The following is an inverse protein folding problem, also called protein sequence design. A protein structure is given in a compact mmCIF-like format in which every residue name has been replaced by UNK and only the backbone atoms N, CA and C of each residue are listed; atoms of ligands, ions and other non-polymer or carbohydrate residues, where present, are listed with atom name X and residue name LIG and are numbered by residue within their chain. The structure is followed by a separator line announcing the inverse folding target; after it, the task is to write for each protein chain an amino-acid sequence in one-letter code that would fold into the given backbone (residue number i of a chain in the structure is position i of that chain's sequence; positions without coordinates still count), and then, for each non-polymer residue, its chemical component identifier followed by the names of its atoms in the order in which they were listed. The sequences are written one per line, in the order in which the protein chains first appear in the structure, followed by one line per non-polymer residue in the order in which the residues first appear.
data_IF_857420179273
#
_entry.id   IF_857420179273
#
_cell.length_a   1.000
_cell.length_b   1.000
_cell.length_c   1.000
_cell.angle_alpha   90.00
_cell.angle_beta   90.00
_cell.angle_gamma   90.00
#
_symmetry.space_group_name_H-M   'P 1'
#
loop_
_entity.id
_entity.type
_entity.pdbx_description
1 polymer ?
#
# COMPACT_ATOMS: atom_id res chain seq x y z
N UNK A 1 -10.27 -17.40 -26.04
CA UNK A 1 -9.26 -17.98 -26.59
C UNK A 1 -7.89 -17.12 -25.93
N UNK A 2 -6.43 -18.12 -26.11
CA UNK A 2 -5.42 -17.50 -25.73
C UNK A 2 -4.37 -18.07 -27.11
N UNK A 3 -4.16 -16.67 -27.35
CA UNK A 3 -3.03 -16.79 -28.42
C UNK A 3 -1.52 -16.14 -27.75
N UNK A 4 -0.85 -17.15 -28.59
CA UNK A 4 0.49 -17.04 -28.10
C UNK A 4 1.74 -15.86 -29.16
N UNK A 5 2.37 -14.74 -28.37
CA UNK A 5 3.33 -14.16 -29.16
C UNK A 5 4.35 -14.81 -28.29
N UNK A 6 5.81 -14.60 -29.57
CA UNK A 6 6.85 -14.55 -29.43
C UNK A 6 7.75 -13.54 -29.73
N UNK A 7 8.66 -13.09 -28.76
CA UNK A 7 9.52 -11.82 -29.47
C UNK A 7 10.78 -12.23 -29.44
N UNK A 8 11.67 -11.54 -30.29
CA UNK A 8 13.53 -11.82 -30.43
C UNK A 8 13.58 -12.29 -29.19
N UNK A 9 13.73 -11.92 -28.02
CA UNK A 9 14.26 -12.33 -26.60
C UNK A 9 13.74 -13.63 -26.17
N UNK A 10 12.75 -14.18 -26.49
CA UNK A 10 12.18 -15.66 -26.44
C UNK A 10 11.13 -15.29 -25.42
N UNK A 11 10.66 -13.94 -24.67
CA UNK A 11 9.46 -13.55 -24.07
C UNK A 11 8.14 -14.23 -24.86
N UNK A 12 7.16 -14.93 -23.85
CA UNK A 12 6.22 -15.26 -24.74
C UNK A 12 4.85 -14.56 -24.02
N UNK A 13 3.75 -14.04 -24.55
CA UNK A 13 2.91 -13.32 -24.49
C UNK A 13 1.76 -14.14 -24.74
N UNK A 14 1.14 -13.93 -23.38
CA UNK A 14 -0.01 -15.13 -23.66
C UNK A 14 -1.30 -14.50 -23.59
N UNK A 15 -1.85 -13.88 -24.76
CA UNK A 15 -2.89 -12.89 -25.27
C UNK A 15 -4.67 -13.40 -25.34
N UNK A 16 -5.42 -13.62 -23.98
CA UNK A 16 -6.83 -14.09 -24.04
C UNK A 16 -7.53 -13.12 -24.49
N UNK A 17 -8.46 -13.31 -25.48
CA UNK A 17 -9.36 -12.39 -26.38
C UNK A 17 -11.08 -13.28 -25.92
N UNK A 18 -12.02 -12.86 -26.24
CA UNK A 18 -12.90 -13.21 -26.15
C UNK A 18 -13.49 -13.56 -27.78
N UNK A 19 -12.78 -12.37 -28.80
CA UNK A 19 -13.16 -12.50 -30.48
C UNK A 19 -11.57 -13.15 -30.71
N UNK A 20 -12.27 -13.52 -32.52
CA UNK A 20 -10.95 -13.95 -32.71
C UNK A 20 -9.59 -12.81 -33.43
N UNK A 21 -8.70 -12.59 -33.72
CA UNK A 21 -8.43 -11.45 -33.80
C UNK A 21 -7.93 -11.17 -35.15
N UNK A 22 -8.43 -10.43 -35.89
CA UNK A 22 -8.05 -10.02 -37.17
C UNK A 22 -6.21 -9.49 -37.29
N UNK A 23 -6.42 -9.90 -38.56
CA UNK A 23 -4.71 -9.30 -39.25
C UNK A 23 -4.38 -8.01 -38.47
N UNK A 24 -5.44 -6.84 -38.69
CA UNK A 24 -4.75 -6.34 -38.33
C UNK A 24 -4.59 -6.07 -36.59
N UNK A 25 -4.96 -6.58 -35.78
CA UNK A 25 -4.82 -6.87 -34.37
C UNK A 25 -3.75 -7.33 -34.23
N UNK A 26 -3.42 -8.34 -34.92
CA UNK A 26 -2.28 -9.71 -34.95
C UNK A 26 -0.59 -8.59 -35.18
N UNK A 27 -1.00 -7.87 -36.45
CA UNK A 27 0.16 -6.53 -36.19
C UNK A 27 0.47 -5.44 -35.89
N UNK A 28 -0.51 -5.07 -35.42
CA UNK A 28 -0.11 -4.19 -33.90
C UNK A 28 -0.05 -4.50 -32.83
N UNK A 29 -0.49 -5.73 -32.39
CA UNK A 29 0.59 -7.11 -31.12
C UNK A 29 1.97 -7.18 -31.39
N UNK A 30 2.13 -7.68 -32.51
CA UNK A 30 2.94 -7.75 -33.01
C UNK A 30 4.53 -7.05 -32.90
N UNK A 31 3.94 -5.45 -33.24
CA UNK A 31 4.73 -4.21 -32.51
C UNK A 31 4.82 -3.87 -31.37
N UNK A 32 3.73 -4.06 -30.25
CA UNK A 32 3.06 -3.74 -29.44
C UNK A 32 4.36 -4.56 -28.11
N UNK A 33 4.27 -5.86 -28.74
CA UNK A 33 5.63 -6.70 -27.82
C UNK A 33 6.75 -6.79 -28.53
N UNK A 34 7.31 -6.12 -29.08
CA UNK A 34 8.61 -5.91 -29.61
C UNK A 34 9.16 -6.63 -30.84
N UNK A 35 8.12 -6.33 -31.99
CA UNK A 35 8.43 -7.55 -32.91
C UNK A 35 8.73 -8.62 -32.70
N UNK A 36 7.28 -8.86 -32.04
CA UNK A 36 6.85 -10.30 -31.53
C UNK A 36 6.21 -10.83 -33.31
N UNK A 37 6.26 -11.87 -33.00
CA UNK A 37 5.49 -13.04 -33.78
C UNK A 37 4.30 -13.97 -33.45
N UNK A 38 3.15 -14.27 -33.83
CA UNK A 38 2.32 -14.71 -33.11
C UNK A 38 2.65 -16.30 -33.51
N UNK A 39 2.22 -16.79 -32.61
CA UNK A 39 2.85 -18.45 -32.95
C UNK A 39 1.48 -19.44 -33.25
N UNK A 40 1.46 -20.60 -34.03
CA UNK A 40 0.26 -21.02 -34.75
C UNK A 40 -0.43 -22.03 -33.30
N UNK A 41 0.74 -22.44 -32.21
CA UNK A 41 0.72 -23.66 -31.54
C UNK A 41 -0.60 -22.99 -30.86
N UNK A 42 -1.46 -24.00 -30.17
CA UNK A 42 -2.76 -23.61 -29.41
C UNK A 42 -1.75 -24.13 -27.71
N UNK A 43 -0.39 -24.56 -27.72
CA UNK A 43 -0.55 -24.86 -26.66
C UNK A 43 1.15 -25.29 -26.99
N UNK A 44 2.05 -24.57 -25.89
CA UNK A 44 3.35 -24.56 -25.99
C UNK A 44 3.67 -25.92 -24.98
N UNK A 45 4.71 -26.94 -25.54
CA UNK A 45 5.56 -27.80 -25.29
C UNK A 45 6.87 -27.45 -24.37
N UNK A 46 6.91 -26.51 -23.57
CA UNK A 46 8.29 -25.81 -22.63
C UNK A 46 8.01 -25.63 -21.42
N UNK A 47 8.92 -25.56 -20.79
CA UNK A 47 8.70 -24.76 -19.25
C UNK A 47 8.89 -23.47 -19.08
N UNK A 48 7.58 -23.34 -18.52
CA UNK A 48 7.68 -21.56 -18.28
C UNK A 48 7.54 -20.66 -16.86
N UNK A 49 8.35 -19.72 -16.74
CA UNK A 49 7.58 -19.31 -15.34
C UNK A 49 6.86 -18.11 -15.81
N UNK A 50 6.03 -17.76 -14.87
CA UNK A 50 4.89 -16.43 -15.72
C UNK A 50 3.99 -16.40 -14.31
N UNK A 51 3.16 -15.19 -14.44
CA UNK A 51 1.96 -15.13 -13.01
C UNK A 51 1.43 -16.36 -13.29
N UNK A 52 0.66 -16.43 -11.62
CA UNK A 52 -0.21 -17.80 -11.16
C UNK A 52 -1.06 -17.19 -11.85
N UNK A 53 -2.20 -18.42 -12.12
CA UNK A 53 -3.36 -18.08 -12.96
C UNK A 53 -4.29 -17.06 -12.38
N UNK A 54 -4.21 -17.84 -11.20
CA UNK A 54 -5.49 -16.36 -10.08
C UNK A 54 -4.87 -15.34 -9.97
N UNK A 55 -4.27 -14.56 -10.23
CA UNK A 55 -3.23 -13.43 -10.25
C UNK A 55 -3.24 -12.54 -11.30
N UNK A 56 -4.18 -11.94 -11.97
CA UNK A 56 -4.46 -11.08 -13.66
C UNK A 56 -3.00 -9.88 -12.15
N UNK A 57 -1.99 -9.66 -13.21
CA UNK A 57 -1.12 -8.74 -12.66
C UNK A 57 -0.96 -7.23 -13.17
N UNK A 58 -0.74 -6.07 -12.27
CA UNK A 58 -1.05 -4.70 -12.64
C UNK A 58 -0.50 -4.43 -14.04
N UNK A 59 0.87 -4.93 -14.23
CA UNK A 59 1.22 -4.74 -15.77
C UNK A 59 0.05 -5.54 -16.86
N UNK A 60 -0.74 -6.39 -16.64
CA UNK A 60 -1.63 -6.83 -17.68
C UNK A 60 -2.91 -6.04 -17.53
N UNK A 61 -3.13 -5.18 -16.27
CA UNK A 61 -4.02 -4.53 -16.63
C UNK A 61 -3.75 -2.70 -17.32
N UNK A 62 -2.23 -2.94 -17.29
CA UNK A 62 -2.13 -1.55 -17.82
C UNK A 62 -1.87 -2.14 -19.83
N UNK A 63 -1.13 -3.20 -20.30
CA UNK A 63 -1.04 -3.81 -21.49
C UNK A 63 -2.58 -3.99 -22.06
N UNK A 64 -3.93 -4.52 -21.00
CA UNK A 64 -5.08 -4.34 -21.86
C UNK A 64 -6.07 -3.25 -22.24
N UNK A 65 -5.68 -2.12 -21.55
CA UNK A 65 -5.91 -0.97 -21.58
C UNK A 65 -5.24 -0.06 -22.84
N UNK A 66 -3.60 -0.33 -23.08
CA UNK A 66 -3.09 -0.26 -24.05
C UNK A 66 -3.71 -0.59 -25.56
N UNK A 67 -4.54 -1.96 -25.36
CA UNK A 67 -4.67 -2.50 -26.65
C UNK A 67 -6.15 -2.04 -26.90
N UNK A 68 -6.73 -1.89 -25.76
CA UNK A 68 -7.97 -0.99 -25.83
C UNK A 68 -7.98 0.58 -26.56
N UNK A 69 -6.89 1.21 -26.32
CA UNK A 69 -6.92 2.64 -27.20
C UNK A 69 -5.72 2.31 -28.17
N UNK A 70 -5.13 1.29 -28.58
CA UNK A 70 -5.02 0.79 -30.19
C UNK A 70 -6.12 0.42 -30.50
N UNK A 71 -7.25 0.68 -30.35
CA UNK A 71 -8.59 -0.09 -31.21
C UNK A 71 -8.48 -1.74 -30.98
N UNK A 72 -8.11 -2.05 -30.20
CA UNK A 72 -8.24 -3.61 -30.55
C UNK A 72 -9.25 -4.21 -29.46
N UNK A 73 -10.50 -4.58 -29.67
CA UNK A 73 -11.25 -5.02 -29.44
C UNK A 73 -11.38 -6.60 -28.26
N UNK A 74 -12.10 -7.05 -27.66
CA UNK A 74 -11.95 -8.25 -26.62
C UNK A 74 -10.87 -8.32 -25.85
N UNK A 75 -9.70 -8.08 -26.02
CA UNK A 75 -8.69 -8.74 -25.13
C UNK A 75 -9.11 -8.56 -23.24
N UNK A 76 -8.46 -9.21 -23.26
CA UNK A 76 -9.16 -9.61 -21.73
C UNK A 76 -7.61 -9.72 -20.68
N UNK A 77 -6.86 -10.55 -21.14
CA UNK A 77 -5.60 -10.71 -20.23
C UNK A 77 -4.39 -10.78 -20.98
N UNK A 78 -3.37 -10.50 -20.74
CA UNK A 78 -2.04 -10.66 -21.31
C UNK A 78 -1.36 -10.72 -19.87
N UNK A 79 -0.23 -11.35 -20.34
CA UNK A 79 1.04 -12.04 -19.20
C UNK A 79 1.89 -11.84 -20.05
N UNK A 80 2.85 -12.28 -19.54
CA UNK A 80 4.52 -12.58 -20.00
C UNK A 80 5.17 -13.83 -19.01
N UNK A 81 5.42 -14.82 -20.47
CA UNK A 81 5.82 -15.88 -19.62
C UNK A 81 7.57 -16.16 -20.53
N UNK A 82 8.47 -16.40 -19.51
CA UNK A 82 9.86 -16.80 -19.24
C UNK A 82 10.25 -17.95 -19.60
N UNK A 83 10.43 -18.97 -20.84
CA UNK A 83 11.03 -20.14 -20.86
C UNK A 83 12.18 -20.63 -19.74
N UNK A 84 12.58 -21.30 -19.79
CA UNK A 84 13.13 -21.59 -18.80
C UNK A 84 13.34 -23.40 -18.68
N UNK A 85 14.18 -23.76 -18.21
CA UNK A 85 14.55 -25.24 -17.97
C UNK A 85 13.96 -26.26 -17.36
N UNK A 86 13.66 -27.59 -16.76
CA UNK A 86 12.63 -28.25 -16.39
C UNK A 86 13.18 -28.02 -14.75
N UNK A 87 14.32 -28.01 -14.80
CA UNK A 87 14.41 -28.13 -13.39
C UNK A 87 14.81 -26.58 -12.66
N UNK A 88 14.36 -25.73 -13.05
CA UNK A 88 14.09 -24.06 -12.64
C UNK A 88 13.53 -23.87 -11.38
N UNK A 89 14.09 -23.26 -10.70
CA UNK A 89 13.18 -23.19 -9.71
C UNK A 89 13.50 -21.87 -9.01
N UNK A 90 14.00 -20.78 -8.96
CA UNK A 90 14.19 -19.52 -8.83
C UNK A 90 13.38 -18.86 -9.35
N UNK A 91 12.24 -18.88 -8.29
CA UNK A 91 11.02 -17.79 -9.00
C UNK A 91 10.58 -17.46 -7.40
N UNK A 92 9.38 -16.72 -7.12
CA UNK A 92 8.86 -16.48 -6.25
C UNK A 92 7.42 -17.08 -6.46
N UNK A 93 7.31 -17.85 -5.11
CA UNK A 93 5.60 -19.17 -5.53
C UNK A 93 4.81 -17.99 -5.13
N UNK A 94 4.77 -17.28 -4.58
CA UNK A 94 3.86 -15.89 -3.66
C UNK A 94 2.55 -14.99 -5.07
N UNK A 95 3.62 -15.04 -6.25
CA UNK A 95 3.66 -14.14 -7.32
C UNK A 95 3.84 -14.54 -8.56
N UNK A 96 4.29 -15.82 -8.59
CA UNK A 96 5.20 -16.76 -10.15
C UNK A 96 4.92 -18.11 -9.63
N UNK A 97 4.14 -18.78 -11.10
CA UNK A 97 4.44 -20.22 -10.87
C UNK A 97 5.08 -20.70 -12.62
N UNK A 98 5.64 -22.01 -12.05
CA UNK A 98 6.01 -22.63 -13.07
C UNK A 98 5.05 -23.81 -13.89
N UNK A 99 5.00 -23.53 -14.98
CA UNK A 99 4.18 -24.15 -16.07
C UNK A 99 5.09 -25.39 -16.83
N UNK A 100 4.78 -26.34 -16.79
CA UNK A 100 5.13 -27.61 -17.69
C UNK A 100 5.07 -27.04 -19.27
N UNK A 101 3.63 -26.63 -19.64
CA UNK A 101 3.41 -25.88 -20.80
C UNK A 101 2.45 -25.17 -20.73
N UNK A 102 1.88 -23.95 -21.54
CA UNK A 102 1.06 -23.55 -21.46
C UNK A 102 0.24 -23.93 -22.64
N UNK A 103 -0.94 -23.74 -22.16
CA UNK A 103 -2.15 -24.42 -22.68
C UNK A 103 -3.44 -23.45 -22.72
N UNK A 104 -4.11 -23.53 -23.52
CA UNK A 104 -5.55 -22.73 -23.51
C UNK A 104 -6.19 -22.63 -22.18
N UNK A 105 -5.91 -23.39 -21.25
CA UNK A 105 -6.64 -23.28 -19.60
C UNK A 105 -5.62 -22.69 -18.80
N UNK A 106 -4.72 -22.35 -19.03
CA UNK A 106 -3.70 -21.86 -18.24
C UNK A 106 -4.07 -20.46 -16.82
N UNK A 107 -4.97 -19.70 -17.89
CA UNK A 107 -5.55 -18.95 -16.97
C UNK A 107 -7.18 -19.58 -16.32
N UNK A 108 -7.31 -20.49 -16.42
CA UNK A 108 -8.37 -21.05 -15.83
C UNK A 108 -8.25 -21.61 -14.41
N UNK A 109 -9.20 -20.67 -13.46
CA UNK A 109 -8.77 -20.51 -11.56
C UNK A 109 -9.79 -21.82 -11.28
N UNK A 110 -10.11 -23.26 -11.17
CA UNK A 110 -10.44 -24.12 -10.52
C UNK A 110 -10.65 -24.62 -8.77
N UNK A 111 -10.95 -23.07 -8.31
CA UNK A 111 -11.19 -23.67 -6.89
C UNK A 111 -12.71 -23.39 -6.33
N UNK A 112 -13.03 -24.22 -5.58
CA UNK A 112 -13.97 -24.74 -5.06
C UNK A 112 -13.93 -23.76 -4.03
N UNK A 113 -15.14 -22.78 -4.17
CA UNK A 113 -15.29 -22.35 -2.59
C UNK A 113 -15.24 -23.09 -1.71
N UNK A 114 -15.08 -23.28 -0.10
CA UNK A 114 -15.34 -23.44 0.83
C UNK A 114 -17.04 -22.88 1.35
N UNK A 115 -17.50 -23.43 2.42
CA UNK A 115 -19.03 -23.62 2.37
C UNK A 115 -19.03 -22.62 3.78
N UNK A 116 -19.93 -21.52 3.36
CA UNK A 116 -20.29 -20.87 4.30
C UNK A 116 -20.94 -21.79 5.86
N UNK A 117 -19.94 -21.19 6.62
CA UNK A 117 -20.17 -21.80 7.98
C UNK A 117 -21.43 -21.08 8.58
N UNK A 118 -22.29 -21.63 9.29
CA UNK A 118 -23.27 -20.96 10.59
C UNK A 118 -22.33 -21.33 11.63
N UNK A 119 -22.10 -20.28 12.52
CA UNK A 119 -21.78 -20.22 13.76
C UNK A 119 -22.22 -20.18 14.62
N UNK A 120 -22.71 -21.85 15.34
CA UNK A 120 -23.06 -21.69 16.70
C UNK A 120 -22.26 -21.42 18.07
N UNK A 121 -21.27 -21.04 18.09
CA UNK A 121 -20.75 -20.91 19.63
C UNK A 121 -19.89 -19.72 18.79
N UNK A 122 -20.00 -18.40 18.77
CA UNK A 122 -19.14 -17.07 18.01
C UNK A 122 -17.78 -17.47 19.55
N UNK A 123 -18.10 -17.57 21.06
CA UNK A 123 -16.61 -16.92 21.30
C UNK A 123 -15.96 -18.38 21.49
N UNK A 124 -16.47 -19.61 20.85
CA UNK A 124 -15.48 -20.98 20.69
C UNK A 124 -14.78 -20.51 19.13
N UNK A 125 -15.44 -19.59 18.36
CA UNK A 125 -15.11 -19.55 16.87
C UNK A 125 -13.68 -18.68 17.31
N UNK A 126 -14.40 -17.66 18.27
CA UNK A 126 -13.54 -16.33 18.30
C UNK A 126 -12.06 -16.92 18.77
N UNK A 127 -11.77 -17.85 19.88
CA UNK A 127 -10.29 -18.63 20.06
C UNK A 127 -10.33 -19.43 19.01
N UNK A 128 -10.73 -20.19 18.66
CA UNK A 128 -10.17 -20.70 17.04
C UNK A 128 -9.67 -20.47 16.06
N UNK A 129 -10.14 -19.06 15.28
CA UNK A 129 -10.00 -18.38 14.43
C UNK A 129 -8.99 -17.32 14.85
N UNK A 130 -8.62 -16.88 16.03
CA UNK A 130 -8.16 -16.13 16.47
C UNK A 130 -8.16 -14.24 16.41
N UNK A 131 -9.61 -14.40 16.72
CA UNK A 131 -10.17 -13.34 16.17
C UNK A 131 -10.40 -12.08 17.12
N UNK A 132 -9.64 -12.26 17.88
CA UNK A 132 -9.44 -10.76 18.91
C UNK A 132 -10.57 -10.41 19.74
N UNK A 133 -11.93 -10.57 19.77
CA UNK A 133 -12.87 -10.01 20.27
C UNK A 133 -12.90 -9.82 21.78
N UNK A 134 -13.55 -9.05 22.17
CA UNK A 134 -13.61 -9.04 23.50
C UNK A 134 -14.96 -9.18 24.28
N UNK A 135 -15.25 -9.86 25.32
CA UNK A 135 -16.29 -10.45 25.57
C UNK A 135 -17.96 -9.60 25.68
N UNK A 136 -17.79 -7.99 25.52
CA UNK A 136 -18.83 -7.58 25.24
C UNK A 136 -18.97 -7.75 23.61
N UNK A 137 -18.00 -7.52 22.61
CA UNK A 137 -18.22 -7.88 21.28
C UNK A 137 -18.70 -9.17 20.83
N UNK A 138 -18.39 -10.10 21.81
CA UNK A 138 -19.02 -11.65 21.65
C UNK A 138 -20.39 -11.31 22.24
N UNK A 139 -20.69 -11.14 22.95
CA UNK A 139 -22.47 -11.05 23.88
C UNK A 139 -23.10 -9.55 22.80
N UNK A 140 -22.50 -9.08 22.02
CA UNK A 140 -23.30 -7.74 20.83
C UNK A 140 -23.37 -8.40 19.41
N UNK A 141 -22.65 -9.52 19.69
CA UNK A 141 -22.61 -10.79 18.10
C UNK A 141 -23.96 -11.94 18.45
N UNK A 142 -23.93 -12.14 19.82
CA UNK A 142 -24.83 -13.11 20.20
C UNK A 142 -26.18 -12.07 20.33
N UNK A 143 -26.30 -11.34 20.53
CA UNK A 143 -27.39 -10.51 20.49
C UNK A 143 -27.76 -9.92 19.15
N UNK A 144 -27.20 -9.88 18.61
CA UNK A 144 -27.07 -9.59 16.77
C UNK A 144 -27.81 -10.87 16.29
N UNK A 145 -27.43 -12.12 16.77
CA UNK A 145 -27.70 -13.19 15.85
C UNK A 145 -29.05 -13.60 16.44
N UNK A 146 -29.77 -13.40 17.88
CA UNK A 146 -31.03 -13.48 18.19
C UNK A 146 -31.84 -12.47 17.32
N UNK A 147 -31.80 -10.98 17.45
CA UNK A 147 -32.33 -10.14 16.74
C UNK A 147 -32.56 -10.55 15.36
N UNK A 148 -31.51 -11.04 14.49
CA UNK A 148 -31.84 -11.45 13.30
C UNK A 148 -32.75 -13.07 13.45
N UNK A 149 -33.09 -13.60 14.54
CA UNK A 149 -33.55 -14.82 14.28
C UNK A 149 -32.65 -15.71 13.15
N UNK A 150 -31.33 -15.38 12.96
CA UNK A 150 -30.97 -16.77 12.88
C UNK A 150 -29.24 -16.43 13.15
N UNK A 151 -28.63 -17.59 13.11
CA UNK A 151 -26.92 -17.40 13.11
C UNK A 151 -26.17 -16.63 12.01
N UNK A 152 -25.24 -15.70 12.63
CA UNK A 152 -24.40 -14.99 12.26
C UNK A 152 -23.31 -16.50 11.63
N UNK A 153 -22.94 -15.65 9.73
CA UNK A 153 -22.16 -16.65 8.96
C UNK A 153 -20.56 -16.53 9.44
N UNK A 154 -19.35 -16.93 9.62
CA UNK A 154 -18.23 -16.97 9.49
C UNK A 154 -17.83 -15.30 9.13
N UNK A 155 -18.38 -15.37 7.78
CA UNK A 155 -17.75 -14.56 6.77
C UNK A 155 -18.28 -12.83 7.82
N UNK A 156 -19.68 -12.94 8.34
CA UNK A 156 -20.42 -11.94 9.42
C UNK A 156 -19.45 -11.64 10.36
N UNK A 157 -18.83 -12.53 11.34
CA UNK A 157 -17.84 -12.97 12.65
C UNK A 157 -16.80 -12.11 12.30
N UNK A 158 -16.12 -12.66 11.19
CA UNK A 158 -14.77 -12.40 10.24
C UNK A 158 -15.13 -11.10 10.32
N UNK A 159 -15.66 -10.67 9.74
CA UNK A 159 -16.09 -9.32 8.65
C UNK A 159 -15.87 -8.14 10.44
N UNK A 160 -16.84 -8.68 11.14
CA UNK A 160 -16.79 -7.47 12.60
C UNK A 160 -15.95 -7.43 13.15
N UNK A 161 -14.88 -9.00 13.26
CA UNK A 161 -13.81 -8.78 14.19
C UNK A 161 -12.83 -7.72 13.54
N UNK A 162 -12.37 -7.73 12.45
CA UNK A 162 -11.64 -7.06 11.21
C UNK A 162 -12.06 -5.49 11.34
N UNK A 163 -13.27 -5.61 11.53
CA UNK A 163 -13.78 -3.69 11.26
C UNK A 163 -13.61 -3.34 12.37
N UNK A 164 -13.72 -3.72 13.78
CA UNK A 164 -13.96 -3.64 15.14
C UNK A 164 -11.86 -3.70 15.58
N UNK A 165 -11.53 -4.22 15.13
CA UNK A 165 -9.81 -4.46 15.37
C UNK A 165 -9.35 -3.31 16.53
N UNK A 166 -8.33 -3.91 16.81
CA UNK A 166 -7.31 -2.97 17.36
C UNK A 166 -6.45 -1.99 16.65
N UNK A 167 -6.76 -1.78 15.38
CA UNK A 167 -6.19 -1.03 14.50
C UNK A 167 -6.25 0.40 14.70
N UNK A 168 -4.71 0.74 14.65
CA UNK A 168 -4.64 2.61 15.42
C UNK A 168 -5.00 2.50 16.56
N UNK A 169 -5.01 1.41 17.65
CA UNK A 169 -5.40 1.09 19.21
C UNK A 169 -6.46 2.21 19.89
N UNK A 170 -7.47 1.85 18.73
CA UNK A 170 -8.34 2.59 19.10
C UNK A 170 -9.13 2.43 20.13
N UNK A 171 -9.09 1.05 20.77
CA UNK A 171 -9.79 0.33 21.78
C UNK A 171 -8.94 0.71 22.90
N UNK A 172 -7.96 0.85 22.73
CA UNK A 172 -6.67 1.56 23.97
C UNK A 172 -6.81 3.34 24.22
N UNK A 173 -6.67 3.97 23.12
CA UNK A 173 -6.15 5.23 23.25
C UNK A 173 -7.80 5.64 23.80
N UNK A 174 -8.96 5.10 23.11
CA UNK A 174 -10.18 5.60 23.87
C UNK A 174 -10.46 5.16 25.29
N UNK A 175 -10.04 3.58 26.15
CA UNK A 175 -10.24 3.15 27.02
C UNK A 175 -9.73 3.90 28.51
N UNK A 176 -10.55 3.03 29.47
CA UNK A 176 -10.24 4.21 30.33
C UNK A 176 -8.85 3.28 31.24
N UNK A 177 -7.77 3.82 31.80
CA UNK A 177 -6.96 3.69 32.37
C UNK A 177 -7.11 3.65 34.12
N UNK A 178 -6.75 2.81 34.86
CA UNK A 178 -6.29 2.44 36.19
C UNK A 178 -4.94 2.15 36.28
N UNK A 179 -4.61 3.73 37.08
CA UNK A 179 -2.78 3.89 37.37
C UNK A 179 -3.01 3.28 38.84
N UNK A 180 -2.21 2.74 39.22
CA UNK A 180 -2.25 2.20 40.67
C UNK A 180 -3.28 2.31 41.72
N UNK A 181 -4.26 1.67 41.40
CA UNK A 181 -5.53 1.52 41.74
C UNK A 181 -6.44 3.01 41.39
N UNK A 182 -6.26 4.16 40.46
CA UNK A 182 -6.86 5.12 40.69
C UNK A 182 -6.92 5.23 38.87
N UNK A 183 -8.84 5.29 38.88
CA UNK A 183 -8.92 5.60 37.66
C UNK A 183 -8.81 7.38 37.70
N UNK A 184 -8.17 7.16 35.85
CA UNK A 184 -7.52 8.46 35.45
C UNK A 184 -9.18 9.05 34.74
N UNK A 185 -9.10 10.53 34.97
CA UNK A 185 -10.07 11.10 34.93
C UNK A 185 -10.31 11.44 33.26
N UNK A 186 -9.31 10.80 31.93
CA UNK A 186 -10.23 10.79 31.07
C UNK A 186 -9.06 10.21 29.98
N UNK A 187 -9.52 9.76 28.98
CA UNK A 187 -8.66 8.87 28.08
C UNK A 187 -7.96 9.52 27.26
N UNK A 188 -7.12 8.88 26.82
CA UNK A 188 -5.70 9.37 26.06
C UNK A 188 -6.38 9.78 24.54
N UNK A 189 -7.11 9.35 23.92
CA UNK A 189 -7.51 10.10 22.37
C UNK A 189 -8.13 11.31 23.47
N UNK A 190 -8.67 11.82 24.35
CA UNK A 190 -9.13 12.96 24.95
C UNK A 190 -7.93 13.89 25.28
N UNK A 191 -7.12 13.33 25.68
CA UNK A 191 -5.42 14.84 26.36
C UNK A 191 -5.07 14.61 25.02
N UNK A 192 -5.12 13.76 24.10
CA UNK A 192 -4.25 14.51 22.30
C UNK A 192 -5.57 15.68 21.74
N UNK A 193 -6.98 16.08 22.18
CA UNK A 193 -7.72 16.30 21.16
C UNK A 193 -7.32 17.87 22.69
N UNK A 194 -7.98 17.91 23.71
CA UNK A 194 -7.42 19.04 24.59
C UNK A 194 -6.47 19.76 23.92
N UNK A 195 -5.24 19.03 23.66
CA UNK A 195 -4.14 20.06 22.90
C UNK A 195 -4.70 21.05 22.17
N UNK A 196 -5.35 20.50 21.36
CA UNK A 196 -6.03 21.03 19.98
C UNK A 196 -7.35 22.36 20.44
N UNK A 197 -7.67 21.57 21.82
CA UNK A 197 -8.98 22.49 22.29
C UNK A 197 -8.53 23.78 23.07
N UNK A 198 -7.49 23.73 23.52
CA UNK A 198 -6.83 24.80 24.34
C UNK A 198 -5.75 25.38 23.62
N UNK A 199 -5.52 24.91 22.45
CA UNK A 199 -4.40 25.92 21.92
C UNK A 199 -4.71 25.61 19.82
N UNK A 200 -5.93 25.67 19.42
CA UNK A 200 -6.41 25.89 18.28
C UNK A 200 -5.56 26.52 17.25
N UNK A 201 -4.82 27.57 17.48
CA UNK A 201 -3.86 28.40 16.61
C UNK A 201 -4.92 28.07 14.98
N UNK A 202 -4.05 27.91 14.09
CA UNK A 202 -4.61 27.84 12.85
C UNK A 202 -5.01 26.94 12.27
N UNK A 203 -5.50 25.57 12.98
CA UNK A 203 -6.36 24.70 12.93
C UNK A 203 -7.56 25.04 12.62
N UNK A 204 -7.92 24.09 10.95
CA UNK A 204 -9.37 24.54 10.03
C UNK A 204 -9.83 23.48 10.41
N UNK A 205 -9.76 22.14 10.15
CA UNK A 205 -9.98 21.14 10.71
C UNK A 205 -9.30 20.09 11.12
N UNK A 206 -9.28 19.06 12.13
CA UNK A 206 -8.78 18.34 12.76
C UNK A 206 -9.66 16.94 13.30
N UNK A 207 -9.27 15.45 13.71
CA UNK A 207 -9.92 14.53 13.99
C UNK A 207 -11.51 14.47 13.22
N UNK A 208 -11.51 14.83 12.02
CA UNK A 208 -12.93 14.29 11.54
C UNK A 208 -12.80 13.61 10.15
N UNK A 209 -10.88 13.48 9.85
CA UNK A 209 -11.24 12.58 9.16
C UNK A 209 -9.73 12.00 9.24
N UNK A 210 -8.87 11.45 8.00
CA UNK A 210 -7.85 10.80 8.02
C UNK A 210 -6.43 12.20 7.60
N UNK A 211 -7.27 12.88 7.42
CA UNK A 211 -6.21 14.23 7.11
C UNK A 211 -6.22 15.63 7.87
N UNK A 212 -5.39 16.25 8.56
CA UNK A 212 -5.81 17.98 8.86
C UNK A 212 -5.61 18.46 7.91
N UNK A 213 -6.30 19.88 8.05
CA UNK A 213 -6.08 21.53 7.61
C UNK A 213 -5.72 22.22 8.49
N UNK A 214 -4.44 23.07 7.96
CA UNK A 214 -3.99 24.33 8.91
C UNK A 214 -4.28 25.08 8.04
N UNK A 215 -4.56 26.69 8.30
CA UNK A 215 -4.78 27.94 7.64
C UNK A 215 -3.38 28.02 7.05
N UNK A 216 -2.96 28.18 6.00
CA UNK A 216 -1.81 28.67 5.03
C UNK A 216 -1.64 30.37 4.41
N UNK A 217 -0.34 30.73 4.06
CA UNK A 217 -0.22 31.88 3.85
C UNK A 217 -1.51 32.46 2.48
N UNK A 218 -1.78 33.62 2.76
CA UNK A 218 -2.13 34.26 1.30
C UNK A 218 -1.63 34.00 -0.17
N UNK A 219 -1.81 33.39 -0.87
CA UNK A 219 -0.95 33.30 -1.93
C UNK A 219 -1.46 33.65 -3.12
N UNK A 220 -0.64 34.12 -4.43
CA UNK A 220 -1.09 34.43 -5.51
C UNK A 220 -0.84 33.28 -6.36
N UNK A 221 -1.49 32.70 -7.55
CA UNK A 221 -1.51 31.97 -8.45
C UNK A 221 -2.00 32.02 -9.84
N UNK A 222 -0.93 31.65 -11.06
CA UNK A 222 -1.16 32.22 -12.16
C UNK A 222 -1.37 30.60 -13.09
N UNK A 223 -2.84 30.66 -13.50
CA UNK A 223 -3.48 30.09 -12.98
C UNK A 223 -4.76 29.92 -14.38
N UNK A 224 -5.47 29.21 -15.48
CA UNK A 224 -5.99 29.35 -16.46
C UNK A 224 -7.38 30.25 -15.33
N UNK A 225 -8.05 30.78 -16.39
CA UNK A 225 -9.48 31.83 -15.18
C UNK A 225 -10.39 30.29 -15.11
N UNK A 226 -10.71 29.84 -16.00
CA UNK A 226 -11.61 28.98 -15.61
C UNK A 226 -10.84 27.17 -15.94
N UNK A 227 -11.66 26.19 -15.13
CA UNK A 227 -11.06 24.94 -14.71
C UNK A 227 -11.50 24.33 -16.16
N UNK A 228 -12.49 23.95 -16.15
CA UNK A 228 -13.35 23.10 -17.31
C UNK A 228 -13.04 23.38 -19.17
N UNK A 229 -12.26 24.33 -18.88
CA UNK A 229 -12.46 24.45 -20.73
C UNK A 229 -11.19 25.06 -20.78
N UNK A 230 -10.13 25.08 -22.01
CA UNK A 230 -9.33 26.66 -21.98
C UNK A 230 -9.82 28.26 -21.81
N UNK A 231 -8.61 28.35 -21.41
CA UNK A 231 -8.98 29.64 -21.07
C UNK A 231 -8.24 30.35 -20.70
N UNK A 232 -7.75 31.87 -20.75
CA UNK A 232 -6.73 32.93 -20.58
C UNK A 232 -6.55 32.81 -19.03
N UNK A 233 -5.30 32.87 -18.88
CA UNK A 233 -3.83 32.89 -17.76
C UNK A 233 -4.30 33.97 -16.82
N UNK A 234 -4.62 34.51 -15.57
CA UNK A 234 -4.62 34.99 -14.92
C UNK A 234 -3.62 35.11 -13.00
N UNK A 235 -3.94 35.76 -12.98
CA UNK A 235 -3.38 35.91 -11.40
C UNK A 235 -4.41 36.31 -10.42
N UNK A 236 -4.27 35.32 -9.65
CA UNK A 236 -5.55 34.95 -8.49
C UNK A 236 -4.89 34.86 -7.39
N UNK A 237 -5.36 35.74 -6.63
CA UNK A 237 -5.07 35.76 -5.10
C UNK A 237 -6.37 34.99 -4.02
N UNK A 238 -5.67 34.26 -3.17
CA UNK A 238 -6.90 33.38 -2.57
C UNK A 238 -6.16 32.84 -0.97
N UNK A 239 -7.14 32.48 0.14
CA UNK A 239 -6.23 32.41 1.15
C UNK A 239 -6.55 30.70 0.83
N UNK A 240 -5.13 30.24 1.43
CA UNK A 240 -4.90 29.02 1.34
C UNK A 240 -4.98 28.02 2.55
N UNK A 241 -5.23 26.71 2.37
CA UNK A 241 -4.96 25.67 3.30
C UNK A 241 -3.60 25.08 3.26
N UNK A 242 -3.14 24.22 3.69
CA UNK A 242 -2.37 23.23 3.81
C UNK A 242 -2.81 22.13 4.63
N UNK A 243 -2.66 21.05 3.66
CA UNK A 243 -3.08 19.41 4.45
C UNK A 243 -2.09 18.57 5.07
N UNK A 244 -2.12 18.15 5.99
CA UNK A 244 -1.27 17.27 6.76
C UNK A 244 -1.08 16.06 6.83
N UNK A 245 -0.39 14.92 7.18
CA UNK A 245 -1.25 13.38 7.15
C UNK A 245 0.68 12.78 7.49
N UNK A 246 0.06 11.85 8.66
CA UNK A 246 1.33 10.71 9.00
C UNK A 246 0.54 9.66 8.68
N UNK A 247 1.30 8.79 8.23
CA UNK A 247 0.93 7.31 8.14
C UNK A 247 2.04 6.49 8.50
N UNK A 248 1.87 5.68 9.64
CA UNK A 248 2.57 4.48 9.83
C UNK A 248 2.66 3.07 8.92
N UNK A 249 3.40 2.59 8.62
CA UNK A 249 3.65 1.49 7.48
C UNK A 249 5.01 0.49 7.76
N UNK A 250 4.94 -0.32 9.37
CA UNK A 250 5.65 -0.84 10.18
C UNK A 250 6.30 -2.06 9.33
N UNK A 251 5.44 -3.01 9.70
CA UNK A 251 5.41 -4.21 9.67
C UNK A 251 6.06 -4.81 7.67
N UNK A 252 4.84 -4.25 7.17
CA UNK A 252 5.38 -4.72 5.26
C UNK A 252 6.69 -3.89 5.61
N UNK A 253 6.99 -2.92 5.84
CA UNK A 253 8.33 -1.68 5.40
C UNK A 253 9.42 -3.16 6.22
N UNK A 254 9.69 -3.42 7.04
CA UNK A 254 10.33 -4.74 7.86
C UNK A 254 10.46 -5.92 7.20
N UNK A 255 9.25 -6.49 6.07
CA UNK A 255 9.66 -7.45 5.43
C UNK A 255 10.13 -7.32 4.06
N UNK A 256 9.61 -6.00 3.56
CA UNK A 256 10.09 -5.94 2.07
C UNK A 256 10.08 -4.28 1.98
N UNK A 257 11.11 -4.07 2.42
CA UNK A 257 11.39 -2.65 2.61
C UNK A 257 11.02 -1.65 1.22
N UNK A 258 11.60 -2.09 0.35
CA UNK A 258 11.20 -0.86 -0.84
C UNK A 258 9.26 -0.94 -1.28
N UNK A 259 8.48 -2.08 -0.94
CA UNK A 259 7.44 -2.35 -1.39
C UNK A 259 6.56 -0.95 -0.29
N UNK A 260 7.09 -1.71 0.94
CA UNK A 260 6.32 -1.50 2.53
C UNK A 260 6.27 -0.01 2.49
N UNK A 261 7.36 0.42 2.23
CA UNK A 261 7.76 1.65 2.20
C UNK A 261 7.14 2.87 1.06
N UNK A 262 6.82 2.55 -0.18
CA UNK A 262 6.18 2.42 -1.16
C UNK A 262 4.21 2.96 -0.97
N UNK A 263 4.51 1.70 -0.34
CA UNK A 263 2.97 1.48 -0.09
C UNK A 263 2.38 2.54 1.41
N UNK A 264 3.32 2.86 2.36
CA UNK A 264 3.68 3.59 3.26
C UNK A 264 3.52 5.17 2.78
N UNK A 265 4.16 5.59 2.12
CA UNK A 265 4.22 6.90 0.79
C UNK A 265 2.53 6.96 0.63
N UNK A 266 2.66 5.61 -0.36
CA UNK A 266 0.84 5.68 -1.49
C UNK A 266 -0.17 5.81 0.10
N UNK A 267 -0.25 5.41 0.95
CA UNK A 267 -1.69 5.46 2.46
C UNK A 267 -1.47 7.16 2.56
N UNK A 268 -0.26 7.33 2.74
CA UNK A 268 -0.46 9.44 3.34
C UNK A 268 -1.35 9.98 2.15
N UNK A 269 -0.84 9.65 0.68
CA UNK A 269 -0.79 10.87 -0.17
C UNK A 269 -2.65 10.24 -0.24
N UNK A 270 -2.77 9.10 -0.13
CA UNK A 270 -4.53 8.42 -0.56
C UNK A 270 -5.28 8.80 0.11
N UNK A 271 -5.00 9.08 1.84
CA UNK A 271 -5.79 9.59 2.72
C UNK A 271 -5.81 10.79 2.67
N UNK A 272 -4.57 11.73 2.82
CA UNK A 272 -5.04 12.80 2.80
C UNK A 272 -5.30 13.95 1.12
N UNK A 273 -5.70 12.90 -0.15
CA UNK A 273 -6.34 13.54 -1.43
C UNK A 273 -7.92 13.22 -0.73
N UNK A 274 -8.46 12.01 -0.17
CA UNK A 274 -9.80 11.38 0.08
C UNK A 274 -10.21 12.92 1.07
N UNK A 275 -9.06 13.74 1.46
CA UNK A 275 -9.93 14.49 2.86
C UNK A 275 -10.76 15.33 1.90
N UNK A 276 -10.78 15.84 0.59
CA UNK A 276 -11.28 16.84 -0.33
C UNK A 276 -9.88 17.57 -1.27
N UNK A 277 -10.96 18.37 -2.15
CA UNK A 277 -9.66 19.42 -2.89
C UNK A 277 -8.84 20.53 -2.61
N UNK A 278 -8.90 20.98 -1.19
CA UNK A 278 -7.51 21.39 -0.64
C UNK A 278 -6.25 20.28 -0.34
N UNK A 279 -6.49 19.15 -0.71
CA UNK A 279 -4.92 18.46 -0.51
C UNK A 279 -4.02 18.10 -2.01
N UNK A 280 -3.60 19.61 -2.61
CA UNK A 280 -2.66 18.93 -4.03
C UNK A 280 -1.13 18.22 -2.95
N UNK A 281 -0.83 17.54 -3.78
CA UNK A 281 0.66 17.20 -3.44
C UNK A 281 1.60 18.38 -3.51
N UNK A 282 2.14 18.23 -2.45
CA UNK A 282 3.43 19.06 -2.36
C UNK A 282 4.37 18.86 -2.01
N UNK A 283 4.70 18.40 -1.03
CA UNK A 283 6.00 17.40 -0.51
C UNK A 283 5.91 16.30 0.65
N UNK A 284 6.61 15.30 0.28
CA UNK A 284 6.70 14.33 1.18
C UNK A 284 8.32 14.57 2.37
N UNK A 285 7.77 13.57 3.30
CA UNK A 285 8.50 12.99 4.13
C UNK A 285 8.76 11.72 4.56
N UNK A 286 10.08 11.05 5.20
CA UNK A 286 9.93 10.01 5.77
C UNK A 286 10.70 9.50 6.64
N UNK A 287 10.55 8.88 8.15
CA UNK A 287 11.20 9.01 9.11
C UNK A 287 11.54 7.03 9.01
N UNK A 288 12.41 6.77 9.44
CA UNK A 288 12.67 5.77 10.02
C UNK A 288 12.97 5.24 11.70
N UNK A 289 12.41 4.40 12.38
CA UNK A 289 13.05 4.10 13.40
C UNK A 289 13.77 2.17 13.45
N UNK A 290 14.90 2.09 13.57
CA UNK A 290 15.68 1.03 13.30
C UNK A 290 16.34 1.00 14.75
N UNK A 291 16.74 -0.76 14.39
CA UNK A 291 17.57 -1.19 15.24
C UNK A 291 19.30 -0.07 14.75
N UNK A 292 20.80 0.13 15.73
CA UNK A 292 21.51 0.38 15.29
C UNK A 292 22.19 -0.83 14.19
N UNK A 293 22.35 -0.24 13.25
CA UNK A 293 22.95 -0.94 11.50
C UNK A 293 24.00 -1.58 11.86
N UNK A 294 25.44 -1.37 12.93
CA UNK A 294 26.05 -2.73 12.87
C UNK A 294 26.58 -2.73 11.93
N UNK A 295 27.47 -1.59 11.12
CA UNK A 295 27.69 -1.88 9.70
C UNK A 295 28.65 -2.88 9.53
N UNK A 296 29.84 -3.25 10.77
CA UNK A 296 30.90 -4.09 10.60
C UNK A 296 30.04 -5.56 10.15
N UNK A 297 29.10 -5.93 10.84
CA UNK A 297 28.55 -7.18 10.39
C UNK A 297 27.54 -6.98 9.12
N UNK A 298 27.31 -5.98 8.58
CA UNK A 298 27.17 -5.87 7.19
C UNK A 298 28.24 -6.20 5.93
N UNK A 299 27.66 -6.45 4.64
CA UNK A 299 28.59 -6.10 3.47
C UNK A 299 27.22 -5.29 2.62
N UNK A 300 28.10 -4.21 1.78
CA UNK A 300 27.21 -2.91 1.13
C UNK A 300 27.72 -3.25 -0.25
N UNK A 301 26.38 -3.68 -1.27
CA UNK A 301 26.51 -3.48 -2.90
C UNK A 301 26.04 -2.32 -2.91
N UNK A 302 26.72 -1.22 -3.55
CA UNK A 302 26.18 -0.03 -3.79
C UNK A 302 25.21 -0.12 -4.79
N UNK A 303 25.95 -0.93 -5.86
CA UNK A 303 24.75 -1.02 -7.12
C UNK A 303 23.60 -1.53 -6.90
N UNK A 304 23.50 -2.88 -6.20
CA UNK A 304 22.27 -3.33 -6.03
C UNK A 304 21.25 -2.56 -4.85
N UNK A 305 22.04 -2.02 -3.91
CA UNK A 305 21.73 -1.27 -2.74
C UNK A 305 21.42 -1.70 -1.49
N UNK A 306 22.45 -3.08 -1.69
CA UNK A 306 22.39 -4.42 -0.55
C UNK A 306 23.54 -4.17 0.44
N UNK A 307 23.52 -4.71 1.44
CA UNK A 307 24.78 -4.44 2.15
C UNK A 307 25.83 -5.99 1.83
N UNK A 308 26.78 -5.76 1.02
CA UNK A 308 27.52 -7.19 0.62
C UNK A 308 28.37 -7.51 0.94
N UNK A 309 29.74 -6.04 1.34
CA UNK A 309 31.13 -6.15 1.62
C UNK A 309 30.97 -4.97 2.43
N UNK A 310 31.67 -5.06 3.43
CA UNK A 310 32.28 -3.58 4.17
C UNK A 310 32.92 -2.87 3.51
N UNK A 311 32.15 -1.63 3.41
CA UNK A 311 32.79 -0.33 2.89
C UNK A 311 33.61 -0.02 4.15
N UNK A 312 34.89 -0.26 3.36
CA UNK A 312 35.88 0.11 4.76
C UNK A 312 36.12 1.07 5.60
N UNK A 313 35.25 2.71 4.56
CA UNK A 313 35.51 3.92 5.73
C UNK A 313 33.95 4.15 5.98
N UNK A 314 33.28 2.99 5.78
CA UNK A 314 32.17 4.01 6.73
C UNK A 314 32.26 2.78 7.75
N UNK A 315 33.27 1.69 7.54
CA UNK A 315 33.02 1.02 9.48
C UNK A 315 34.26 1.54 9.87
N UNK A 316 34.55 2.40 10.13
CA UNK A 316 34.97 2.83 11.33
C UNK A 316 34.55 2.55 12.45
N UNK A 317 34.89 1.53 13.32
CA UNK A 317 34.13 1.16 14.30
C UNK A 317 34.62 2.69 15.85
N UNK A 318 33.34 3.11 16.02
CA UNK A 318 32.91 3.93 17.20
C UNK A 318 33.03 2.98 18.18
N UNK A 319 33.63 3.84 19.52
CA UNK A 319 33.72 3.46 20.71
C UNK A 319 32.39 2.46 21.42
N UNK A 320 31.68 3.00 21.13
CA UNK A 320 30.49 2.45 21.39
C UNK A 320 30.09 0.84 20.58
N UNK A 321 30.68 0.93 19.79
CA UNK A 321 30.20 -0.32 18.71
C UNK A 321 31.29 -1.62 19.47
N UNK A 322 32.05 -1.64 19.96
CA UNK A 322 33.08 -2.42 20.48
C UNK A 322 32.52 -3.24 21.31
N UNK A 323 31.74 -2.29 22.02
CA UNK A 323 30.43 -3.32 23.45
C UNK A 323 29.33 -3.67 22.44
N UNK A 324 28.73 -3.63 21.58
CA UNK A 324 27.68 -4.42 21.13
C UNK A 324 27.82 -5.60 20.13
N UNK A 325 26.70 -6.50 20.75
CA UNK A 325 26.58 -7.68 20.99
C UNK A 325 26.05 -7.81 19.28
N UNK A 326 26.50 -8.62 18.52
CA UNK A 326 26.22 -9.16 17.54
C UNK A 326 24.85 -9.64 17.25
N UNK A 327 24.07 -9.32 16.08
CA UNK A 327 22.40 -9.91 16.12
C UNK A 327 22.11 -10.41 14.83
N UNK A 328 21.51 -11.53 14.77
CA UNK A 328 20.85 -11.71 13.71
C UNK A 328 19.31 -11.35 13.27
N UNK A 329 19.11 -11.13 12.41
CA UNK A 329 18.23 -10.63 11.88
C UNK A 329 17.01 -11.51 10.88
N UNK A 330 15.52 -11.11 11.55
CA UNK A 330 14.53 -11.95 11.22
C UNK A 330 14.30 -11.82 9.49
N UNK A 331 14.19 -10.79 9.15
CA UNK A 331 13.80 -10.70 7.76
C UNK A 331 14.91 -9.93 6.73
N UNK A 332 15.43 -8.43 7.28
CA UNK A 332 16.22 -7.35 6.58
C UNK A 332 17.07 -6.75 7.70
N UNK A 333 18.13 -6.63 7.17
CA UNK A 333 19.22 -5.48 8.11
C UNK A 333 18.67 -4.63 7.92
N UNK A 334 19.30 -3.63 9.20
CA UNK A 334 18.79 -1.97 8.92
C UNK A 334 19.30 -1.74 8.28
N UNK A 335 20.49 -1.64 8.05
CA UNK A 335 21.08 -1.09 6.52
C UNK A 335 20.59 -1.29 5.57
N UNK A 336 19.60 -2.21 5.09
CA UNK A 336 19.02 -2.78 4.11
C UNK A 336 17.89 -2.20 4.14
N UNK A 337 16.57 -2.21 5.20
CA UNK A 337 15.76 -1.19 5.43
C UNK A 337 16.03 -0.02 4.71
N UNK A 338 16.78 0.83 5.61
CA UNK A 338 17.02 2.23 5.08
C UNK A 338 17.26 2.09 3.65
N UNK A 339 18.14 2.04 3.38
CA UNK A 339 18.21 1.54 1.72
C UNK A 339 17.23 1.58 0.96
N UNK A 340 16.60 0.41 1.16
CA UNK A 340 15.53 -0.18 0.06
C UNK A 340 14.20 0.38 0.08
N UNK A 341 13.98 0.77 1.60
CA UNK A 341 12.42 1.39 1.88
C UNK A 341 12.65 3.27 1.54
N UNK A 342 13.75 4.01 1.92
CA UNK A 342 14.01 5.36 1.46
C UNK A 342 13.76 5.56 -0.27
N UNK A 343 14.35 4.56 -1.07
CA UNK A 343 13.92 4.17 -2.22
C UNK A 343 12.41 3.58 -2.88
N UNK A 344 12.35 3.16 -1.49
CA UNK A 344 10.87 2.98 -2.11
C UNK A 344 9.48 4.06 -1.97
N UNK A 345 9.64 4.68 -1.38
CA UNK A 345 9.27 5.96 -0.43
C UNK A 345 9.16 6.66 -1.71
N UNK A 346 10.45 6.77 -2.05
CA UNK A 346 10.82 8.01 -3.11
C UNK A 346 10.22 7.73 -4.42
N UNK A 347 10.46 6.28 -4.85
CA UNK A 347 9.79 6.17 -6.19
C UNK A 347 8.35 6.37 -5.97
N UNK A 348 7.59 6.12 -5.04
CA UNK A 348 6.04 5.93 -5.23
C UNK A 348 5.76 7.61 -5.05
N UNK A 349 6.72 8.65 -4.30
CA UNK A 349 5.97 10.04 -4.00
C UNK A 349 6.91 10.36 -5.29
N UNK A 350 7.97 10.29 -5.80
CA UNK A 350 8.16 11.21 -7.14
C UNK A 350 7.51 10.92 -8.40
N UNK A 351 6.87 9.65 -8.39
CA UNK A 351 5.76 9.52 -9.86
C UNK A 351 4.96 9.80 -9.40
N UNK A 352 4.34 9.84 -8.39
CA UNK A 352 3.03 10.40 -8.41
C UNK A 352 2.68 12.32 -8.17
N UNK A 353 4.00 12.61 -7.81
CA UNK A 353 4.07 14.22 -8.20
C UNK A 353 4.54 14.79 -6.68
N UNK A 354 4.44 14.17 -5.82
CA UNK A 354 5.06 14.68 -4.45
C UNK A 354 6.52 13.79 -3.89
N UNK A 355 7.28 15.09 -4.16
CA UNK A 355 8.73 14.66 -3.85
C UNK A 355 9.05 14.31 -2.67
N UNK A 356 9.99 13.15 -2.23
CA UNK A 356 10.29 13.43 -0.76
C UNK A 356 11.39 13.95 -0.45
N UNK A 357 11.28 15.17 -0.13
CA UNK A 357 11.79 16.06 0.75
C UNK A 357 13.05 16.16 1.68
N UNK A 358 12.37 15.42 2.44
CA UNK A 358 13.24 15.09 3.52
C UNK A 358 13.21 13.96 4.55
N UNK A 359 14.15 13.55 5.74
CA UNK A 359 13.56 12.39 6.10
C UNK A 359 14.59 12.42 7.53
N UNK A 360 14.39 11.23 8.01
CA UNK A 360 15.18 11.20 9.20
C UNK A 360 15.63 9.64 10.05
N UNK A 361 16.59 9.30 10.37
CA UNK A 361 16.50 8.35 11.05
C UNK A 361 16.90 8.18 12.80
N UNK A 362 16.14 7.42 13.31
CA UNK A 362 16.39 7.10 14.66
C UNK A 362 16.95 5.59 15.11
N UNK A 363 17.35 5.39 16.20
CA UNK A 363 17.68 4.38 16.58
C UNK A 363 17.83 4.33 18.18
N UNK A 364 17.19 3.31 18.80
CA UNK A 364 17.21 2.90 20.17
C UNK A 364 17.51 1.88 20.64
N UNK A 365 18.03 1.15 21.57
CA UNK A 365 18.47 -0.13 22.05
C UNK A 365 18.62 0.30 23.47
N UNK A 366 18.17 -0.44 24.43
CA UNK A 366 18.13 -0.51 26.21
C UNK A 366 17.97 -1.32 26.61
N UNK A 367 18.45 -2.15 27.59
CA UNK A 367 18.42 -3.07 28.36
C UNK A 367 17.71 -2.41 30.05
N UNK A 368 17.11 -2.70 30.47
CA UNK A 368 16.34 -2.94 31.55
C UNK A 368 15.62 -3.47 32.41
N UNK A 369 16.22 -3.80 33.66
CA UNK A 369 15.38 -5.05 33.95
C UNK A 369 15.32 -6.38 33.49
N UNK A 370 16.23 -7.01 32.85
CA UNK A 370 16.49 -7.85 32.14
C UNK A 370 15.27 -8.36 31.13
N UNK A 371 14.93 -6.46 30.10
CA UNK A 371 14.15 -6.98 29.42
C UNK A 371 14.93 -5.80 28.50
N UNK A 372 15.09 -6.22 26.83
CA UNK A 372 15.64 -5.72 25.83
C UNK A 372 14.81 -4.61 25.33
N UNK A 373 14.88 -3.67 24.98
CA UNK A 373 13.66 -2.44 24.60
C UNK A 373 14.82 -2.19 23.50
N UNK A 374 13.86 -1.37 22.03
CA UNK A 374 14.31 -1.19 21.04
C UNK A 374 13.50 -1.31 19.58
N UNK A 375 14.01 -0.90 18.18
CA UNK A 375 13.32 -0.62 17.25
C UNK A 375 13.67 -2.18 16.33
N UNK A 376 13.35 -3.44 17.14
CA UNK A 376 13.54 -4.54 15.99
C UNK A 376 12.78 -4.75 15.01
N UNK A 377 11.69 -4.51 15.29
CA UNK A 377 10.52 -4.04 13.44
C UNK A 377 10.99 -2.65 13.56
N UNK A 378 10.89 -2.41 12.17
CA UNK A 378 10.82 -0.93 11.64
C UNK A 378 9.75 -0.23 11.98
N UNK A 379 9.73 1.22 12.33
CA UNK A 379 9.10 2.14 12.72
C UNK A 379 9.07 2.85 11.36
N UNK A 380 8.38 2.81 10.45
CA UNK A 380 8.16 3.63 9.09
C UNK A 380 7.72 4.53 9.08
N UNK A 381 7.55 5.87 9.13
CA UNK A 381 6.56 6.66 9.50
C UNK A 381 6.23 7.92 7.82
N UNK A 382 5.39 7.68 7.09
CA UNK A 382 5.28 8.53 5.67
C UNK A 382 4.53 9.78 6.43
N UNK A 383 5.42 10.90 5.75
CA UNK A 383 4.23 11.99 6.37
C UNK A 383 4.16 13.12 4.68
N UNK A 384 3.64 13.82 4.59
CA UNK A 384 3.24 14.78 3.18
C UNK A 384 2.15 16.00 3.66
N UNK A 385 2.84 17.07 3.21
CA UNK A 385 1.82 18.23 3.13
C UNK A 385 1.69 18.11 1.51
N UNK A 386 0.31 18.99 1.51
CA UNK A 386 -0.53 19.29 -0.02
C UNK A 386 -1.14 21.10 0.74
N UNK A 387 -1.40 20.98 -0.76
CA UNK A 387 -2.04 22.56 -0.56
C UNK A 387 -3.29 23.25 -1.25
N UNK A 388 -3.94 23.87 -1.06
CA UNK A 388 -5.43 23.97 -2.00
C UNK A 388 -6.31 25.51 -0.95
N UNK A 389 -7.43 25.71 -1.53
CA UNK A 389 -7.89 26.99 -1.28
C UNK A 389 -8.61 26.45 0.21
N UNK A 390 -8.46 27.61 1.00
CA UNK A 390 -9.59 27.10 2.32
C UNK A 390 -10.59 26.66 1.77
N UNK A 391 -11.61 27.75 1.16
CA UNK A 391 -13.05 26.95 0.86
C UNK A 391 -13.24 25.20 0.46
N UNK A 392 -11.99 25.19 0.11
CA UNK A 392 -11.87 23.30 0.00
C UNK A 392 -11.66 22.21 0.67
N UNK A 393 -11.11 22.83 2.25
CA UNK A 393 -10.69 21.87 2.97
C UNK A 393 -12.15 21.30 3.47
N UNK A 394 -12.80 21.12 3.04
CA UNK A 394 -13.62 19.88 3.51
C UNK A 394 -14.18 19.11 1.95
N UNK A 395 -13.93 18.08 2.89
CA UNK A 395 -14.83 16.78 2.30
C UNK A 395 -16.24 16.93 1.44
N UNK A 396 -16.31 16.59 0.34
CA UNK A 396 -17.90 16.67 0.16
C UNK A 396 -18.25 15.02 0.32
N UNK A 397 -19.69 15.17 0.97
CA UNK A 397 -20.37 14.29 1.46
C UNK A 397 -21.00 13.47 0.04
N UNK A 398 -21.03 12.25 -0.63
CA UNK A 398 -21.66 11.86 -1.56
C UNK A 398 -23.58 11.72 -1.71
N UNK A 399 -24.23 11.90 -1.70
CA UNK A 399 -25.65 11.57 -2.01
C UNK A 399 -26.25 10.71 -2.27
N UNK A 400 -27.10 9.89 -1.20
CA UNK A 400 -27.56 8.84 -1.97
C UNK A 400 -28.00 9.24 -3.49
N UNK A 401 -28.13 8.22 -4.35
CA UNK A 401 -28.52 8.76 -5.81
C UNK A 401 -27.49 9.57 -6.45
N UNK A 402 -26.96 9.98 -6.15
CA UNK A 402 -25.79 10.71 -6.89
C UNK A 402 -25.25 9.90 -7.29
N UNK A 403 -25.44 9.53 -7.83
CA UNK A 403 -24.69 8.69 -8.93
C UNK A 403 -23.16 9.15 -8.50
N UNK A 404 -22.70 8.76 -8.26
CA UNK A 404 -21.34 8.79 -7.66
C UNK A 404 -20.66 8.95 -8.92
N UNK A 405 -21.17 8.40 -9.41
CA UNK A 405 -20.45 8.45 -10.94
C UNK A 405 -20.25 10.10 -11.17
N UNK A 406 -21.07 10.52 -10.87
CA UNK A 406 -21.34 11.91 -11.68
C UNK A 406 -20.38 12.61 -11.00
N UNK A 407 -20.55 12.36 -10.00
CA UNK A 407 -19.63 12.94 -8.81
C UNK A 407 -18.26 12.94 -9.45
N UNK A 408 -17.99 12.08 -9.53
CA UNK A 408 -16.51 11.57 -9.72
C UNK A 408 -16.10 12.11 -11.15
N UNK A 409 -16.73 12.19 -12.08
CA UNK A 409 -16.70 12.77 -12.84
C UNK A 409 -16.65 14.53 -12.85
N UNK A 410 -17.61 14.85 -12.01
CA UNK A 410 -17.00 16.43 -11.66
C UNK A 410 -16.01 16.61 -10.82
N UNK A 411 -15.23 15.89 -9.99
CA UNK A 411 -14.39 16.11 -9.08
C UNK A 411 -12.92 15.77 -9.99
N UNK A 412 -12.93 15.00 -11.48
CA UNK A 412 -12.04 14.93 -12.44
C UNK A 412 -11.88 15.97 -13.24
N UNK A 413 -13.48 16.59 -13.20
CA UNK A 413 -12.87 17.89 -14.32
C UNK A 413 -12.49 18.76 -13.67
#
# INVERSE_FOLDING_TARGET
MIHFFENPSNTVYGVQSVNSLSQEDITKLNWLFGNAKKLDDQNLNHYFVGPRAAMVTPWSTNAVEITQNMGIAGIVRIEEFQPVPADFNDFDPMISQKFSMLTQDMYTVNITPEPILEIQDIEAYNKSEGLALNPEEVDYLNNLSTKLGRLLTDSEVFAFSQANSEHCRHKIFNGTFIIDGEEQPTSLFKLIKKTSETNPNEIVSAYKDNVAFVKGPRVTQFAPKSADKPDFYEEKAFDSVLSVKAETHNFPTTVEPFSGAATGSGGEIRDRMAGGQGAIPLAGTAVYMTAYSRLEQNKLDLQAGTVTEPAKELNKTRPWENAMQERQWLYQTPVDILIKASNGASDFGNKFGQPLITGSVLTFEHEEDGRKLGYDKVIMQAGGVGYGKLDQAKKHTPKTXXXXXXXAIKLLS
#
